data_IF_504135800081
#
_entry.id   IF_504135800081
#
_cell.length_a   1.000
_cell.length_b   1.000
_cell.length_c   1.000
_cell.angle_alpha   90.00
_cell.angle_beta   90.00
_cell.angle_gamma   90.00
#
_symmetry.space_group_name_H-M   'P 1'
#
loop_
_entity.id
_entity.type
_entity.pdbx_description
1 polymer ?
#
# COMPACT_ATOMS: atom_id res chain seq x y z
N UNK A 1 31.89 -40.58 -11.58
CA UNK A 1 32.80 -39.81 -11.37
C UNK A 1 32.53 -38.67 -11.98
N UNK A 2 31.00 -37.87 -11.11
CA UNK A 2 30.29 -36.54 -11.77
C UNK A 2 30.28 -35.75 -10.57
N UNK A 3 30.53 -34.93 -9.84
CA UNK A 3 30.35 -34.31 -8.79
C UNK A 3 29.16 -33.52 -8.76
N UNK A 4 28.08 -33.68 -8.10
CA UNK A 4 26.78 -32.77 -7.91
C UNK A 4 27.47 -31.50 -6.92
N UNK A 5 26.86 -30.15 -7.75
CA UNK A 5 27.24 -29.17 -7.22
C UNK A 5 26.49 -28.53 -5.76
N UNK A 6 27.54 -28.61 -4.72
CA UNK A 6 26.99 -27.90 -3.73
C UNK A 6 26.67 -26.65 -3.47
N UNK A 7 25.10 -26.26 -3.47
CA UNK A 7 24.65 -25.26 -3.06
C UNK A 7 25.14 -24.81 -1.30
N UNK A 8 25.87 -24.47 -0.96
CA UNK A 8 26.22 -24.17 -0.18
C UNK A 8 25.47 -22.59 0.41
N UNK A 9 24.38 -22.09 0.88
CA UNK A 9 24.13 -21.27 1.32
C UNK A 9 24.90 -20.65 2.11
N UNK A 10 25.77 -19.79 1.95
CA UNK A 10 26.18 -19.07 3.33
C UNK A 10 25.40 -18.12 3.87
N UNK A 11 24.53 -19.05 5.00
CA UNK A 11 24.38 -17.70 5.81
C UNK A 11 24.87 -16.42 6.73
N UNK A 12 24.45 -15.75 6.54
CA UNK A 12 25.08 -14.53 6.74
C UNK A 12 25.51 -14.44 8.48
N UNK A 13 26.87 -14.64 8.29
CA UNK A 13 27.42 -14.85 10.06
C UNK A 13 26.97 -13.67 10.74
N UNK A 14 26.15 -14.27 11.63
CA UNK A 14 25.17 -13.30 12.92
C UNK A 14 24.50 -12.50 12.98
N UNK A 15 23.28 -12.48 12.22
CA UNK A 15 22.27 -12.01 12.11
C UNK A 15 21.13 -13.31 12.62
N UNK A 16 20.96 -13.02 14.21
CA UNK A 16 19.64 -13.39 14.80
C UNK A 16 18.67 -13.01 15.03
N UNK A 17 17.40 -13.22 14.44
CA UNK A 17 16.36 -12.47 14.07
C UNK A 17 16.09 -12.33 15.41
N UNK A 18 14.83 -10.85 15.99
CA UNK A 18 14.57 -10.71 17.54
C UNK A 18 13.65 -12.31 17.82
N UNK A 19 13.15 -12.99 16.94
CA UNK A 19 12.72 -13.83 17.68
C UNK A 19 12.43 -15.22 16.10
N UNK A 20 12.20 -16.15 16.17
CA UNK A 20 11.78 -17.45 15.69
C UNK A 20 10.66 -17.48 14.71
N UNK A 21 9.99 -17.10 13.77
CA UNK A 21 9.41 -17.21 12.67
C UNK A 21 8.82 -18.64 12.35
N UNK A 22 7.57 -18.98 12.97
CA UNK A 22 6.62 -20.65 13.07
C UNK A 22 6.14 -20.52 11.60
N UNK A 23 6.42 -20.86 10.71
CA UNK A 23 5.44 -20.89 8.97
C UNK A 23 4.10 -21.44 9.17
N UNK A 24 3.81 -22.25 10.47
CA UNK A 24 2.34 -22.73 10.47
C UNK A 24 2.01 -21.52 11.07
N UNK A 25 2.34 -21.19 12.19
CA UNK A 25 1.54 -20.14 13.00
C UNK A 25 1.65 -18.48 12.91
N UNK A 26 2.58 -18.26 11.98
CA UNK A 26 2.64 -16.98 11.75
C UNK A 26 2.18 -16.69 10.13
N UNK A 27 1.56 -15.32 10.20
CA UNK A 27 1.77 -14.64 8.63
C UNK A 27 2.80 -13.30 8.23
N UNK A 28 3.03 -13.30 7.18
CA UNK A 28 4.36 -12.39 7.28
C UNK A 28 4.14 -11.50 5.73
N UNK A 29 4.06 -10.35 6.76
CA UNK A 29 4.04 -9.00 5.98
C UNK A 29 5.21 -7.59 5.93
N UNK A 30 5.42 -7.96 4.41
CA UNK A 30 6.85 -6.80 4.32
C UNK A 30 6.68 -5.62 3.66
N UNK A 31 7.22 -4.67 3.88
CA UNK A 31 7.34 -3.61 3.24
C UNK A 31 7.95 -3.62 1.63
N UNK A 32 7.70 -2.86 0.94
CA UNK A 32 8.75 -3.01 -0.10
C UNK A 32 9.78 -1.83 -0.45
N UNK A 33 9.81 -0.23 -0.62
CA UNK A 33 10.65 0.15 -0.69
C UNK A 33 11.17 0.61 0.97
N UNK A 34 13.09 0.47 0.96
CA UNK A 34 13.37 0.84 2.58
C UNK A 34 13.90 -0.44 2.98
N UNK A 35 12.70 -1.66 2.38
CA UNK A 35 12.94 -2.60 3.68
C UNK A 35 13.60 -3.80 2.34
N UNK A 36 12.51 -4.44 1.36
CA UNK A 36 12.81 -5.55 0.63
C UNK A 36 13.74 -4.48 -0.63
N UNK A 37 13.37 -3.28 -0.78
CA UNK A 37 14.33 -2.54 -1.70
C UNK A 37 14.67 -1.45 -1.49
N UNK A 38 16.13 -1.12 -1.45
CA UNK A 38 17.11 -0.03 -1.22
C UNK A 38 16.64 1.28 -1.68
N UNK A 39 16.03 2.01 -1.05
CA UNK A 39 16.08 3.53 -1.42
C UNK A 39 16.92 4.37 -2.65
N UNK A 40 16.61 4.20 -3.41
CA UNK A 40 17.18 4.67 -4.62
C UNK A 40 16.77 6.85 -4.90
N UNK A 41 17.49 7.23 -5.29
CA UNK A 41 17.36 8.60 -5.92
C UNK A 41 16.21 9.18 -7.37
N UNK A 42 15.72 7.66 -7.78
CA UNK A 42 14.97 7.73 -8.68
C UNK A 42 13.80 5.94 -8.19
N UNK A 43 12.84 6.31 -7.78
CA UNK A 43 11.64 5.60 -7.48
C UNK A 43 11.30 4.39 -8.42
N UNK A 44 11.43 5.19 -9.76
CA UNK A 44 10.94 4.24 -10.48
C UNK A 44 12.30 2.99 -10.90
N UNK A 45 13.33 2.99 -10.53
CA UNK A 45 14.43 2.33 -10.82
C UNK A 45 14.99 0.93 -10.16
N UNK A 46 13.33 1.86 -9.13
CA UNK A 46 14.09 0.59 -8.13
C UNK A 46 13.17 -0.71 -8.13
N UNK A 47 13.68 -1.64 -8.71
CA UNK A 47 13.46 -3.73 -8.66
C UNK A 47 13.95 -4.34 -7.85
N UNK A 48 13.52 -5.72 -7.25
CA UNK A 48 14.56 -6.68 -6.82
C UNK A 48 15.09 -7.03 -7.99
N UNK A 49 15.88 -7.56 -7.57
CA UNK A 49 17.43 -8.46 -7.79
C UNK A 49 17.16 -10.13 -7.82
N UNK A 50 17.26 -10.52 -8.91
CA UNK A 50 17.14 -12.19 -9.17
C UNK A 50 17.33 -12.92 -8.24
N UNK A 51 18.19 -12.77 -6.95
CA UNK A 51 18.30 -13.31 -6.05
C UNK A 51 17.72 -13.41 -4.95
N UNK A 52 16.80 -11.77 -4.53
CA UNK A 52 16.41 -11.49 -3.81
C UNK A 52 14.75 -11.90 -4.19
N UNK A 53 14.73 -11.89 -5.13
CA UNK A 53 12.81 -12.82 -5.82
C UNK A 53 13.04 -14.39 -5.16
N UNK A 54 13.99 -14.98 -5.57
CA UNK A 54 14.08 -16.51 -5.43
C UNK A 54 14.06 -16.38 -4.14
N UNK A 55 14.79 -15.69 -2.91
CA UNK A 55 14.66 -15.91 -1.46
C UNK A 55 13.39 -15.07 -1.29
N UNK A 56 12.72 -14.34 -1.49
CA UNK A 56 11.05 -14.16 -1.77
C UNK A 56 10.35 -15.28 -1.85
N UNK A 57 10.29 -15.86 -2.93
CA UNK A 57 9.62 -16.71 -3.64
C UNK A 57 9.70 -18.22 -2.30
N UNK A 58 11.05 -18.30 -2.04
CA UNK A 58 11.06 -19.54 -1.42
C UNK A 58 10.67 -19.44 0.37
N UNK A 59 10.67 -17.99 0.93
CA UNK A 59 10.25 -17.87 1.82
C UNK A 59 8.30 -17.82 2.05
N UNK A 60 7.87 -17.03 0.75
CA UNK A 60 6.77 -17.47 0.43
C UNK A 60 6.07 -19.12 0.56
N UNK A 61 7.06 -19.64 -0.15
CA UNK A 61 6.78 -21.41 -0.06
C UNK A 61 6.78 -21.91 1.49
N UNK A 62 7.88 -21.26 2.26
CA UNK A 62 7.83 -21.75 3.97
C UNK A 62 6.90 -21.47 4.45
N UNK A 63 6.19 -20.17 4.35
CA UNK A 63 5.50 -19.47 4.99
C UNK A 63 3.67 -20.44 4.70
N UNK A 64 3.71 -21.30 3.81
CA UNK A 64 2.38 -22.00 3.20
C UNK A 64 1.34 -21.03 2.44
N UNK A 65 2.68 -19.68 1.82
CA UNK A 65 2.15 -18.85 0.96
C UNK A 65 1.19 -17.91 1.76
N UNK A 66 1.00 -18.09 3.19
CA UNK A 66 0.77 -16.45 4.25
C UNK A 66 2.07 -15.56 3.98
N UNK A 67 2.48 -15.29 3.00
CA UNK A 67 3.25 -13.93 2.66
C UNK A 67 2.87 -12.81 1.94
N UNK A 68 2.68 -11.57 2.54
CA UNK A 68 2.28 -10.30 1.86
C UNK A 68 3.31 -9.11 1.59
N UNK A 69 3.39 -8.53 0.25
CA UNK A 69 4.31 -7.80 0.24
C UNK A 69 3.14 -6.23 0.12
N UNK A 70 3.47 -5.04 1.11
CA UNK A 70 2.75 -4.50 1.33
C UNK A 70 3.52 -3.02 1.86
N UNK A 71 2.95 -2.39 -0.05
CA UNK A 71 3.29 -0.86 -0.08
C UNK A 71 2.84 0.10 -0.40
N UNK A 72 3.33 1.39 -0.09
CA UNK A 72 2.35 3.04 -0.56
C UNK A 72 2.86 3.05 -2.53
N UNK A 73 3.53 2.09 -2.77
CA UNK A 73 3.27 2.31 -3.92
C UNK A 73 2.07 1.10 -4.89
N UNK A 74 1.82 1.91 -5.92
CA UNK A 74 0.70 1.44 -6.67
C UNK A 74 0.27 -0.05 -6.78
N UNK A 75 -0.52 -0.91 -7.04
CA UNK A 75 -0.33 -2.54 -7.10
C UNK A 75 -0.32 -2.80 -8.22
N UNK A 76 -0.39 -2.11 -9.37
CA UNK A 76 0.45 -2.20 -10.68
C UNK A 76 1.81 -1.71 -10.85
N UNK A 77 2.25 -0.92 -10.45
CA UNK A 77 3.76 -0.63 -10.35
C UNK A 77 4.56 -1.82 -9.29
N UNK A 78 3.93 -2.53 -8.14
CA UNK A 78 4.36 -3.34 -7.71
C UNK A 78 4.66 -4.60 -8.15
N UNK A 79 3.43 -4.85 -9.08
CA UNK A 79 3.18 -6.27 -10.03
C UNK A 79 4.11 -6.34 -11.06
N UNK A 80 4.84 -4.96 -11.72
CA UNK A 80 6.55 -5.26 -12.37
C UNK A 80 7.46 -5.14 -11.78
N UNK A 81 7.22 -5.18 -10.25
CA UNK A 81 8.65 -5.08 -9.45
C UNK A 81 8.95 -6.36 -8.31
N UNK A 82 7.97 -7.12 -8.24
CA UNK A 82 7.30 -8.31 -7.45
C UNK A 82 7.58 -9.63 -8.28
N UNK A 83 7.60 -10.65 -7.73
CA UNK A 83 6.59 -11.82 -8.16
C UNK A 83 5.05 -11.73 -8.23
N UNK A 84 4.58 -11.97 -9.49
CA UNK A 84 3.31 -12.74 -9.64
C UNK A 84 2.37 -13.95 -8.63
N UNK A 85 3.28 -14.16 -8.07
CA UNK A 85 3.25 -15.91 -7.10
C UNK A 85 2.97 -15.10 -5.39
N UNK A 86 2.80 -14.30 -5.40
CA UNK A 86 2.93 -13.51 -3.66
C UNK A 86 1.49 -13.10 -3.72
N UNK A 87 0.88 -12.38 -2.82
CA UNK A 87 0.30 -11.62 -2.57
C UNK A 87 0.43 -9.92 -2.05
N UNK A 88 0.23 -9.43 -3.29
CA UNK A 88 0.67 -7.82 -3.48
C UNK A 88 -0.20 -6.84 -2.84
N UNK A 89 -0.15 -6.20 -2.21
CA UNK A 89 -1.05 -4.54 -1.69
C UNK A 89 -0.03 -3.75 -1.89
N UNK A 90 -1.29 -2.89 -2.56
CA UNK A 90 -0.57 -1.62 -3.38
C UNK A 90 -1.45 0.20 -2.42
N UNK A 91 -1.05 0.85 -2.51
CA UNK A 91 -1.91 2.24 -2.64
C UNK A 91 -2.05 2.21 -0.80
N UNK A 92 -0.77 1.73 -0.37
CA UNK A 92 -1.30 1.48 1.20
C UNK A 92 -2.25 1.05 1.69
N UNK A 93 -2.62 -0.39 1.10
CA UNK A 93 -3.88 -1.03 1.70
C UNK A 93 -5.21 -0.84 0.61
N UNK A 94 -4.97 0.13 -0.28
CA UNK A 94 -6.35 -0.28 -0.98
C UNK A 94 -6.48 -1.11 -1.94
N UNK A 95 -5.53 -1.32 -2.57
CA UNK A 95 -5.83 -1.91 -3.28
C UNK A 95 -4.88 -3.75 -2.92
N UNK A 96 -5.58 -4.88 -2.53
CA UNK A 96 -5.32 -6.49 -2.70
C UNK A 96 -5.42 -7.29 -3.71
N UNK A 97 -4.35 -7.95 -4.21
CA UNK A 97 -4.07 -8.79 -5.45
C UNK A 97 -3.51 -10.25 -4.97
N UNK A 98 -4.10 -11.35 -5.32
CA UNK A 98 -3.57 -12.14 -5.13
C UNK A 98 -2.82 -13.32 -5.98
N UNK A 99 -2.10 -14.06 -5.19
CA UNK A 99 -1.24 -14.58 -5.98
C UNK A 99 -1.62 -15.61 -7.48
N UNK A 100 -1.06 -15.39 -8.47
CA UNK A 100 -0.93 -15.88 -9.84
C UNK A 100 -2.93 -14.83 -10.50
N UNK A 101 -3.02 -13.68 -9.39
CA UNK A 101 -4.01 -12.52 -10.50
C UNK A 101 -2.99 -11.59 -10.90
N UNK A 102 -4.21 -10.94 -11.81
CA UNK A 102 -3.33 -9.85 -12.08
C UNK A 102 -4.02 -8.19 -11.75
N UNK A 103 -3.27 -7.57 -11.17
CA UNK A 103 -4.07 -6.29 -10.52
C UNK A 103 -5.57 -5.33 -11.91
N UNK A 104 -6.54 -5.51 -11.19
CA UNK A 104 -7.03 -4.68 -11.63
C UNK A 104 -6.34 -3.40 -12.82
N UNK A 105 -7.16 -3.33 -13.91
CA UNK A 105 -6.75 -2.23 -15.07
C UNK A 105 -6.80 -0.86 -14.47
N UNK A 106 -7.67 -0.40 -13.85
CA UNK A 106 -8.25 0.62 -13.36
C UNK A 106 -7.84 0.93 -11.73
N UNK A 107 -7.12 2.25 -11.40
CA UNK A 107 -7.45 2.13 -9.65
C UNK A 107 -8.94 2.89 -9.80
N UNK A 108 -9.54 2.03 -8.33
CA UNK A 108 -10.83 2.96 -8.36
C UNK A 108 -11.05 4.29 -7.98
N UNK A 109 -11.59 4.90 -9.13
CA UNK A 109 -11.93 6.85 -8.89
C UNK A 109 -12.88 7.09 -7.51
N UNK A 110 -12.43 8.07 -7.56
CA UNK A 110 -13.69 8.93 -6.66
C UNK A 110 -14.96 8.47 -6.94
N UNK A 111 -16.01 8.16 -6.14
CA UNK A 111 -17.31 8.32 -6.12
C UNK A 111 -17.92 9.70 -6.94
N UNK A 112 -18.84 9.24 -8.27
CA UNK A 112 -18.67 10.35 -9.01
C UNK A 112 -19.72 11.61 -8.48
N UNK A 113 -20.10 11.11 -6.79
CA UNK A 113 -21.55 12.37 -6.41
C UNK A 113 -20.83 13.00 -5.77
N UNK A 114 -19.18 12.52 -4.62
CA UNK A 114 -18.41 13.06 -4.35
C UNK A 114 -17.42 13.79 -5.06
N UNK A 115 -16.85 13.45 -6.43
CA UNK A 115 -16.03 14.59 -7.09
C UNK A 115 -16.92 15.22 -7.75
N UNK A 116 -18.44 15.38 -8.09
CA UNK A 116 -18.79 16.52 -8.29
C UNK A 116 -19.26 17.50 -7.12
N UNK A 117 -19.73 17.19 -5.83
CA UNK A 117 -19.87 17.71 -4.76
C UNK A 117 -18.37 18.78 -4.32
N UNK A 118 -17.21 18.36 -4.60
CA UNK A 118 -16.32 19.06 -4.58
C UNK A 118 -15.68 19.93 -6.01
N UNK A 119 -16.14 19.23 -6.95
CA UNK A 119 -16.26 20.45 -8.27
C UNK A 119 -17.58 22.15 -7.61
N UNK A 120 -18.27 21.53 -7.41
CA UNK A 120 -19.42 22.13 -6.97
C UNK A 120 -18.57 23.37 -6.05
N UNK A 121 -17.94 22.82 -5.07
CA UNK A 121 -17.39 23.62 -4.11
C UNK A 121 -15.85 24.90 -5.02
N UNK A 122 -15.22 23.92 -5.59
CA UNK A 122 -15.10 25.01 -6.41
C UNK A 122 -15.16 26.19 -7.37
N UNK A 123 -16.41 25.83 -8.00
CA UNK A 123 -17.46 26.87 -8.42
C UNK A 123 -17.81 27.91 -7.15
N UNK A 124 -18.25 28.02 -6.20
CA UNK A 124 -18.28 28.11 -5.02
C UNK A 124 -17.04 29.27 -4.56
N UNK A 125 -16.24 28.83 -4.41
CA UNK A 125 -14.78 29.39 -4.36
C UNK A 125 -13.81 29.76 -4.78
N UNK A 126 -13.74 31.06 -5.20
CA UNK A 126 -12.60 31.56 -6.76
C UNK A 126 -11.14 31.38 -5.92
N UNK A 127 -10.52 30.47 -6.82
CA UNK A 127 -9.23 30.44 -6.31
C UNK A 127 -8.75 29.19 -5.49
N UNK A 128 -9.65 28.21 -5.12
CA UNK A 128 -10.02 26.85 -5.61
C UNK A 128 -9.71 26.05 -6.08
N UNK A 129 -8.99 25.08 -6.41
CA UNK A 129 -8.43 23.91 -7.22
C UNK A 129 -9.03 22.40 -6.97
N UNK A 130 -9.46 21.90 -7.42
CA UNK A 130 -9.60 20.33 -7.57
C UNK A 130 -8.46 19.78 -8.56
N UNK A 131 -7.71 18.50 -7.54
CA UNK A 131 -6.67 17.20 -8.02
C UNK A 131 -7.93 16.24 -7.48
N UNK A 132 -7.43 15.08 -8.88
CA UNK A 132 -8.00 14.02 -8.40
C UNK A 132 -7.07 13.04 -8.75
N UNK A 133 -6.92 12.87 -7.79
CA UNK A 133 -5.58 11.16 -7.63
C UNK A 133 -6.26 10.39 -7.18
N UNK A 134 -6.77 10.08 -8.63
CA UNK A 134 -7.58 8.08 -8.64
C UNK A 134 -8.37 8.27 -7.61
N UNK A 135 -8.94 7.49 -6.66
CA UNK A 135 -9.71 7.63 -5.22
C UNK A 135 -9.78 8.81 -4.72
N UNK A 136 -8.39 9.08 -4.61
CA UNK A 136 -8.72 10.47 -3.72
C UNK A 136 -8.88 12.19 -4.22
N UNK A 137 -8.99 13.02 -3.51
CA UNK A 137 -10.10 13.60 -4.13
C UNK A 137 -9.35 15.23 -3.11
N UNK A 138 -8.27 16.16 -3.71
CA UNK A 138 -7.70 16.87 -3.15
C UNK A 138 -8.46 18.48 -3.47
N UNK A 139 -8.68 19.33 -2.57
CA UNK A 139 -9.33 20.74 -3.01
C UNK A 139 -8.13 21.32 -1.97
N UNK A 140 -7.67 22.23 -2.98
CA UNK A 140 -5.98 23.05 -2.64
C UNK A 140 -7.15 24.68 -2.59
N UNK A 141 -6.51 25.77 -1.48
CA UNK A 141 -7.26 26.59 -1.32
C UNK A 141 -5.63 27.44 -0.90
N UNK A 142 -4.83 27.46 -1.97
CA UNK A 142 -3.32 28.10 -1.78
C UNK A 142 -3.68 29.86 -1.64
N UNK A 143 -4.25 29.61 -2.74
CA UNK A 143 -5.11 31.27 -3.51
C UNK A 143 -5.59 32.01 -2.69
N UNK A 144 -6.83 31.38 -1.99
CA UNK A 144 -7.74 31.78 -0.88
C UNK A 144 -7.84 31.13 0.26
N UNK A 145 -6.73 32.05 1.03
CA UNK A 145 -6.58 31.61 2.52
C UNK A 145 -7.48 31.50 3.63
N UNK A 146 -8.35 32.31 2.97
CA UNK A 146 -8.90 32.84 3.96
C UNK A 146 -10.58 31.81 3.84
N UNK A 147 -10.99 30.96 2.97
CA UNK A 147 -12.01 30.46 2.35
C UNK A 147 -11.80 28.96 3.18
N UNK A 148 -10.45 28.77 4.05
CA UNK A 148 -10.40 27.55 5.00
C UNK A 148 -11.15 26.89 5.92
N UNK A 149 -11.96 28.19 6.66
CA UNK A 149 -12.67 27.31 7.58
C UNK A 149 -14.01 27.20 7.12
N UNK A 150 -14.58 27.39 5.83
CA UNK A 150 -15.53 27.61 5.21
C UNK A 150 -15.76 26.32 4.61
N UNK A 151 -14.60 26.41 4.04
CA UNK A 151 -14.48 24.73 3.00
C UNK A 151 -14.49 23.68 3.94
N UNK A 152 -13.21 23.62 5.28
CA UNK A 152 -13.68 22.48 6.24
C UNK A 152 -14.98 22.05 6.65
N UNK A 153 -15.75 23.16 7.03
CA UNK A 153 -16.93 22.78 7.13
C UNK A 153 -17.53 22.35 6.26
N UNK A 154 -17.93 22.58 4.82
CA UNK A 154 -18.54 21.95 3.72
C UNK A 154 -18.05 20.64 3.20
N UNK A 155 -16.60 20.78 3.58
CA UNK A 155 -15.81 19.41 3.15
C UNK A 155 -16.33 18.27 4.29
N UNK A 156 -16.10 18.65 5.23
CA UNK A 156 -16.87 17.70 6.76
C UNK A 156 -18.02 17.04 6.36
N UNK A 157 -19.19 18.13 5.97
CA UNK A 157 -20.14 17.02 6.11
C UNK A 157 -20.82 16.57 4.61
N UNK A 158 -19.86 16.71 3.79
CA UNK A 158 -19.75 16.38 2.10
C UNK A 158 -19.31 14.80 2.35
N UNK A 159 -18.18 14.73 2.99
CA UNK A 159 -17.35 13.41 3.38
C UNK A 159 -18.11 13.08 4.15
N UNK A 160 -18.45 13.18 4.92
CA UNK A 160 -18.81 12.74 6.20
C UNK A 160 -20.22 12.02 5.71
N UNK A 161 -21.04 12.25 4.90
CA UNK A 161 -21.94 11.50 4.60
C UNK A 161 -21.56 10.16 3.26
N UNK A 162 -20.26 10.59 2.87
CA UNK A 162 -19.44 9.52 1.66
C UNK A 162 -18.82 8.09 2.51
N UNK A 163 -19.41 6.93 2.33
CA UNK A 163 -19.64 5.76 3.54
C UNK A 163 -18.34 5.34 2.65
N UNK A 164 -17.19 4.96 3.78
CA UNK A 164 -16.11 4.61 2.83
C UNK A 164 -14.95 5.95 2.56
N UNK A 165 -15.10 6.85 3.16
CA UNK A 165 -14.02 8.22 2.90
C UNK A 165 -13.96 8.93 4.06
N UNK A 166 -12.77 9.43 4.43
CA UNK A 166 -12.30 10.31 5.60
C UNK A 166 -11.47 11.51 4.87
N UNK A 167 -11.70 12.60 5.50
CA UNK A 167 -11.03 13.56 4.97
C UNK A 167 -10.38 14.07 6.36
N UNK A 168 -8.96 14.53 5.05
CA UNK A 168 -7.19 14.57 5.56
C UNK A 168 -7.39 16.48 5.69
N UNK A 169 -6.95 16.60 6.33
CA UNK A 169 -6.51 18.27 6.17
C UNK A 169 -4.63 18.22 6.19
N UNK A 170 -4.05 19.00 5.24
CA UNK A 170 -2.97 19.06 4.97
C UNK A 170 -2.54 20.87 4.58
N UNK A 171 -1.22 21.06 4.43
CA UNK A 171 -0.68 22.53 3.80
C UNK A 171 -1.21 23.22 3.15
N UNK A 172 -2.64 23.83 3.10
CA UNK A 172 -3.53 24.45 1.98
C UNK A 172 -4.07 23.71 1.07
N UNK A 173 -4.37 22.80 1.63
CA UNK A 173 -4.95 21.51 0.90
C UNK A 173 -6.33 20.60 2.03
N UNK A 174 -7.27 20.08 1.43
CA UNK A 174 -7.93 19.23 1.79
C UNK A 174 -8.30 17.84 1.04
N UNK A 175 -8.28 16.53 1.48
CA UNK A 175 -8.15 15.58 0.88
C UNK A 175 -9.16 14.64 1.06
N UNK A 176 -10.27 14.52 0.69
CA UNK A 176 -11.04 13.58 0.88
C UNK A 176 -10.74 11.86 0.14
N UNK A 177 -10.14 10.98 0.79
CA UNK A 177 -9.65 10.29 0.90
C UNK A 177 -10.64 8.79 0.97
N UNK A 178 -10.49 7.11 0.52
CA UNK A 178 -10.92 6.03 0.66
C UNK A 178 -10.57 6.28 2.56
N UNK A 179 -11.70 5.70 3.29
CA UNK A 179 -11.37 5.17 4.74
C UNK A 179 -9.93 3.94 5.05
N UNK A 180 -8.95 4.74 5.51
CA UNK A 180 -8.18 3.19 6.21
C UNK A 180 -7.13 2.72 5.01
N UNK A 181 -6.43 3.77 3.91
CA UNK A 181 -5.64 2.76 3.14
C UNK A 181 -4.48 3.24 4.21
N UNK A 182 -4.48 1.89 4.96
CA UNK A 182 -3.31 2.08 5.86
C UNK A 182 -2.35 0.93 6.04
N UNK A 183 -1.20 0.29 6.13
CA UNK A 183 -0.88 -0.98 6.12
C UNK A 183 -1.32 -2.15 6.99
N UNK A 184 -1.90 -1.33 8.02
CA UNK A 184 -2.35 -2.12 9.87
C UNK A 184 -3.80 -2.52 8.86
N UNK A 185 -4.34 -1.78 8.06
CA UNK A 185 -5.92 -2.15 7.40
C UNK A 185 -6.04 -3.14 6.98
N UNK A 186 -5.12 -3.06 5.76
CA UNK A 186 -4.83 -4.01 4.53
C UNK A 186 -4.51 -5.18 5.08
N UNK A 187 -3.49 -5.44 6.11
CA UNK A 187 -2.94 -6.44 7.19
C UNK A 187 -4.23 -7.17 7.98
N UNK A 188 -5.24 -6.32 8.34
CA UNK A 188 -6.58 -7.21 9.35
C UNK A 188 -7.16 -7.40 8.35
N UNK A 189 -7.50 -7.07 6.95
CA UNK A 189 -8.23 -7.44 6.00
C UNK A 189 -7.61 -9.21 5.49
N UNK A 190 -6.42 -8.71 5.26
CA UNK A 190 -6.09 -9.92 4.86
C UNK A 190 -5.99 -11.28 5.82
N UNK A 191 -5.43 -10.97 7.32
CA UNK A 191 -5.99 -11.62 8.26
C UNK A 191 -7.33 -12.24 8.49
N UNK A 192 -8.16 -11.85 8.06
CA UNK A 192 -9.35 -12.72 8.04
C UNK A 192 -9.73 -13.46 6.67
N UNK A 193 -8.72 -13.85 5.89
CA UNK A 193 -8.92 -14.56 4.71
C UNK A 193 -7.70 -15.72 5.00
N UNK A 194 -7.91 -17.03 4.21
CA UNK A 194 -6.60 -17.61 3.97
C UNK A 194 -5.92 -17.10 3.15
N UNK A 195 -4.47 -17.61 3.02
CA UNK A 195 -4.25 -18.51 3.97
C UNK A 195 -4.28 -18.06 5.26
N UNK A 196 -3.99 -16.57 5.46
CA UNK A 196 -3.51 -15.94 7.13
C UNK A 196 -4.10 -15.82 8.18
N UNK A 197 -5.50 -16.37 7.83
CA UNK A 197 -6.60 -16.40 8.59
C UNK A 197 -6.03 -17.74 10.16
N UNK A 198 -6.51 -17.20 10.93
CA UNK A 198 -6.46 -17.96 12.28
C UNK A 198 -4.27 -18.00 12.81
N UNK A 199 -3.44 -16.84 12.06
CA UNK A 199 -2.21 -16.74 12.25
C UNK A 199 -1.83 -15.40 12.96
N UNK A 200 -0.74 -15.37 13.30
CA UNK A 200 -0.12 -14.26 14.46
C UNK A 200 0.50 -13.22 12.92
N UNK A 201 -0.28 -12.06 13.15
CA UNK A 201 0.75 -11.56 11.90
C UNK A 201 1.95 -11.14 12.13
N UNK A 202 3.18 -10.77 11.33
CA UNK A 202 4.47 -10.39 11.93
C UNK A 202 4.64 -9.16 10.43
N UNK A 203 4.85 -8.26 10.82
CA UNK A 203 5.34 -7.00 9.71
C UNK A 203 6.22 -6.68 9.94
N UNK A 204 7.28 -6.33 8.92
CA UNK A 204 8.81 -6.38 8.95
C UNK A 204 9.02 -4.76 7.76
N UNK A 205 9.00 -3.72 8.49
CA UNK A 205 9.11 -2.11 7.62
C UNK A 205 10.22 -1.08 8.14
N UNK A 206 10.57 -0.21 7.59
CA UNK A 206 11.37 0.67 8.07
C UNK A 206 10.43 2.11 8.16
N UNK A 207 9.29 2.03 7.55
CA UNK A 207 8.29 3.04 7.33
C UNK A 207 7.32 3.43 8.80
N UNK A 208 6.74 4.33 9.27
CA UNK A 208 5.90 4.56 10.54
C UNK A 208 4.29 4.33 9.82
N UNK A 209 4.00 4.35 8.39
CA UNK A 209 2.66 4.38 8.16
C UNK A 209 1.65 2.76 8.44
#
# INVERSE_FOLDING_TARGET
MMLEPDMTTQASDGFEPPFPLDPGGHALFLDFDGTLAELQSNPDTVFLAADRIRVLQALSARMNSALAVVSGRDVRDLDRRIPGDIWRVGGHGSDICAPGQRPRAFAPTAPDALHRALFGLTEAHPGTRLEVKGPVLALHYRQTPEAKTALERALTEIVGQQAGYSLQSGKMVFEAKPDGASKARAIARLMQMPPFRGRQPVMVGDDVT
#
